data_IF_960226658984
#
_entry.id   IF_960226658984
#
_cell.length_a   1.000
_cell.length_b   1.000
_cell.length_c   1.000
_cell.angle_alpha   90.00
_cell.angle_beta   90.00
_cell.angle_gamma   90.00
#
_symmetry.space_group_name_H-M   'P 1'
#
loop_
_entity.id
_entity.type
_entity.pdbx_description
1 polymer ?
#
# COMPACT_ATOMS: atom_id res chain seq x y z
N UNK A 1 9.84 15.07 2.80
CA UNK A 1 10.29 13.92 3.34
C UNK A 1 9.23 12.75 3.17
N UNK A 2 9.52 11.27 2.93
CA UNK A 2 8.31 10.16 3.04
C UNK A 2 7.62 10.00 4.39
N UNK A 3 6.20 9.21 4.48
CA UNK A 3 6.20 10.00 6.06
C UNK A 3 6.68 8.45 7.03
N UNK A 4 6.96 7.32 5.92
CA UNK A 4 7.73 6.30 6.16
C UNK A 4 9.02 6.10 6.19
N UNK A 5 10.01 5.10 7.22
CA UNK A 5 11.13 5.26 7.78
C UNK A 5 11.54 5.01 6.41
N UNK A 6 12.71 5.25 5.97
CA UNK A 6 13.49 4.72 4.50
C UNK A 6 14.79 3.83 4.92
N UNK A 7 15.23 4.04 5.93
CA UNK A 7 16.29 3.44 6.36
C UNK A 7 16.31 2.36 6.36
N UNK A 8 15.01 1.66 6.93
CA UNK A 8 14.87 0.03 7.02
C UNK A 8 14.13 -0.14 5.81
N UNK A 9 13.97 0.21 4.75
CA UNK A 9 12.56 -0.15 3.46
C UNK A 9 13.43 -0.45 2.27
N UNK A 10 14.78 0.29 2.22
CA UNK A 10 15.66 0.13 1.21
C UNK A 10 15.71 1.29 0.47
N UNK A 11 15.67 2.44 1.19
CA UNK A 11 15.83 3.94 0.47
C UNK A 11 15.07 4.80 0.16
N UNK A 12 15.06 5.99 0.05
CA UNK A 12 14.09 7.04 -0.11
C UNK A 12 12.84 7.16 -1.68
N UNK A 13 13.41 6.15 -2.58
CA UNK A 13 12.34 5.74 -3.91
C UNK A 13 11.21 5.07 -2.81
N UNK A 14 11.85 3.79 -2.31
CA UNK A 14 10.91 2.74 -1.62
C UNK A 14 9.98 3.27 -0.93
N UNK A 15 10.60 4.53 0.09
CA UNK A 15 9.03 4.74 0.77
C UNK A 15 8.68 5.72 0.23
N UNK A 16 8.77 6.77 -0.62
CA UNK A 16 8.12 7.54 -1.64
C UNK A 16 7.33 6.82 -2.43
N UNK A 17 7.58 5.45 -2.91
CA UNK A 17 6.99 4.55 -3.90
C UNK A 17 5.65 4.39 -2.58
N UNK A 18 5.79 3.73 -1.39
CA UNK A 18 4.95 3.41 -0.74
C UNK A 18 3.77 4.27 -0.02
N UNK A 19 4.71 5.69 -0.23
CA UNK A 19 3.41 6.84 0.31
C UNK A 19 2.92 6.87 -0.94
N UNK A 20 2.96 7.18 -2.38
CA UNK A 20 2.29 6.78 -3.20
C UNK A 20 1.19 5.61 -3.30
N UNK A 21 1.64 4.20 -3.39
CA UNK A 21 0.29 3.49 -3.13
C UNK A 21 -0.60 3.74 -2.04
N UNK A 22 -0.28 4.36 -0.53
CA UNK A 22 -1.32 4.61 0.28
C UNK A 22 -2.36 6.04 -0.73
N UNK A 23 -1.98 6.66 -1.29
CA UNK A 23 -2.71 7.75 -2.02
C UNK A 23 -3.35 6.82 -3.31
N UNK A 24 -3.03 5.96 -3.69
CA UNK A 24 -3.74 5.00 -4.80
C UNK A 24 -4.87 4.44 -3.79
N UNK A 25 -4.63 3.60 -2.89
CA UNK A 25 -5.30 2.94 -2.55
C UNK A 25 -6.78 3.71 -1.94
N UNK A 26 -6.04 5.27 -1.47
CA UNK A 26 -7.14 6.17 -0.79
C UNK A 26 -7.21 6.01 0.70
N UNK A 27 -5.76 5.77 1.33
CA UNK A 27 -6.19 5.56 2.49
C UNK A 27 -5.36 6.57 3.21
N UNK A 28 -4.60 7.19 2.76
CA UNK A 28 -4.02 8.74 2.97
C UNK A 28 -4.00 9.92 1.96
N UNK A 29 -5.02 10.45 1.74
CA UNK A 29 -6.04 11.67 1.37
C UNK A 29 -7.19 11.95 2.24
N UNK A 30 -6.76 13.67 1.60
CA UNK A 30 -7.44 14.47 2.55
C UNK A 30 -8.70 14.23 3.03
N UNK A 31 -9.48 13.61 2.08
CA UNK A 31 -10.94 12.70 2.10
C UNK A 31 -11.42 11.87 2.74
N UNK A 32 -10.51 11.18 3.61
CA UNK A 32 -10.37 9.68 3.79
C UNK A 32 -9.96 10.17 5.33
N UNK A 33 -10.95 10.06 6.60
CA UNK A 33 -10.08 10.39 8.02
C UNK A 33 -9.56 9.12 8.47
N UNK A 34 -8.30 9.58 8.97
CA UNK A 34 -7.30 8.78 9.53
C UNK A 34 -6.32 9.05 10.85
N UNK A 35 -6.08 8.88 11.77
CA UNK A 35 -5.38 8.96 12.64
C UNK A 35 -3.53 8.08 12.31
N UNK A 36 -3.61 8.00 11.57
CA UNK A 36 -2.57 7.24 11.71
C UNK A 36 -2.14 7.42 9.80
N UNK A 37 -2.28 8.00 9.09
CA UNK A 37 -1.41 8.29 7.87
C UNK A 37 -1.90 7.32 6.99
N UNK A 38 -3.40 6.66 6.93
CA UNK A 38 -4.28 5.54 6.39
C UNK A 38 -3.85 4.24 6.95
N UNK A 39 -2.59 3.97 7.75
CA UNK A 39 -2.53 2.56 8.70
C UNK A 39 -3.48 2.06 9.48
N UNK A 40 -4.45 2.53 9.90
CA UNK A 40 -6.08 2.57 10.67
C UNK A 40 -7.08 2.18 9.85
N UNK A 41 -6.94 2.60 8.40
CA UNK A 41 -7.93 2.64 7.34
C UNK A 41 -8.60 0.95 7.22
N UNK A 42 -9.99 0.61 7.16
CA UNK A 42 -10.66 -0.60 6.60
C UNK A 42 -10.95 0.01 5.42
N UNK A 43 -10.89 -1.09 4.40
CA UNK A 43 -11.78 -0.75 2.95
C UNK A 43 -13.12 -0.19 3.63
N UNK A 44 -13.82 0.62 2.83
CA UNK A 44 -14.96 1.09 2.67
C UNK A 44 -14.96 2.55 3.44
N UNK A 45 -13.68 2.31 4.12
CA UNK A 45 -13.15 4.02 5.02
C UNK A 45 -13.58 4.02 6.56
N UNK A 46 -13.64 3.01 6.91
CA UNK A 46 -14.09 3.28 8.70
C UNK A 46 -12.69 2.92 9.04
N UNK A 47 -12.06 3.07 10.52
CA UNK A 47 -11.42 2.72 10.75
C UNK A 47 -11.33 1.93 12.03
N UNK A 48 -10.12 1.36 12.26
CA UNK A 48 -9.80 0.46 13.43
C UNK A 48 -8.95 1.40 13.95
N UNK A 49 -8.37 0.37 15.55
CA UNK A 49 -7.93 0.93 16.48
C UNK A 49 -6.70 -0.18 17.15
N UNK A 50 -6.96 -1.17 17.13
CA UNK A 50 -5.90 -2.20 17.41
C UNK A 50 -5.47 -2.71 16.45
N UNK A 51 -3.77 -2.50 16.30
CA UNK A 51 -2.97 -2.71 15.82
C UNK A 51 -1.85 -4.30 15.88
N UNK A 52 -2.39 -5.00 17.16
CA UNK A 52 -1.92 -6.17 17.82
C UNK A 52 -2.08 -7.44 16.23
N UNK A 53 -2.75 -7.24 15.41
CA UNK A 53 -3.49 -8.19 14.52
C UNK A 53 -4.21 -7.86 13.28
N UNK A 54 -4.14 -8.08 12.18
CA UNK A 54 -4.99 -7.44 11.07
C UNK A 54 -6.49 -7.92 11.48
N UNK A 55 -7.44 -6.84 11.09
CA UNK A 55 -8.70 -6.23 11.83
C UNK A 55 -9.88 -7.88 11.31
N UNK A 56 -9.25 -8.22 10.43
CA UNK A 56 -10.21 -9.20 9.70
C UNK A 56 -11.38 -9.29 9.31
N UNK A 57 -12.03 -8.11 9.69
CA UNK A 57 -13.34 -7.55 9.44
C UNK A 57 -13.87 -7.69 7.92
N UNK A 58 -15.08 -8.72 7.21
CA UNK A 58 -15.52 -8.81 6.06
C UNK A 58 -16.56 -7.03 6.30
N UNK A 59 -15.66 -6.59 4.78
CA UNK A 59 -16.68 -5.59 4.58
C UNK A 59 -17.70 -5.42 3.70
N UNK A 60 -18.63 -5.13 3.13
CA UNK A 60 -19.47 -5.32 2.17
C UNK A 60 -19.04 -3.99 1.48
N UNK A 61 -18.93 -3.88 0.14
CA UNK A 61 -18.64 -2.73 -0.90
C UNK A 61 -20.08 -1.85 -1.70
N UNK A 62 -20.55 -3.28 -2.06
CA UNK A 62 -21.46 -2.46 -3.22
C UNK A 62 -21.93 -4.24 -3.52
N UNK A 63 -23.07 -4.30 -4.22
CA UNK A 63 -23.43 -5.32 -4.62
C UNK A 63 -23.06 -6.68 -3.70
N UNK A 64 -22.38 -7.34 -4.84
CA UNK A 64 -21.97 -8.67 -3.99
C UNK A 64 -20.54 -8.54 -4.17
N UNK A 65 -19.68 -7.23 -3.91
CA UNK A 65 -18.51 -7.33 -3.60
C UNK A 65 -18.17 -7.01 -1.92
N UNK A 66 -17.22 -7.91 -1.67
CA UNK A 66 -17.16 -8.21 0.06
C UNK A 66 -15.40 -7.86 -0.16
N UNK A 67 -14.82 -7.49 1.04
CA UNK A 67 -13.34 -7.30 1.00
C UNK A 67 -13.33 -7.49 2.64
N UNK A 68 -11.59 -8.03 2.63
CA UNK A 68 -11.23 -7.64 4.33
C UNK A 68 -9.80 -6.54 4.13
N UNK A 69 -10.13 -5.94 2.95
CA UNK A 69 -8.54 -5.35 2.96
C UNK A 69 -8.50 -3.88 4.36
N UNK A 70 -7.46 -4.37 4.85
CA UNK A 70 -6.83 -3.41 5.83
C UNK A 70 -6.06 -2.58 5.67
N UNK A 71 -5.57 -1.05 6.18
CA UNK A 71 -4.05 -0.53 6.88
C UNK A 71 -4.09 -0.04 5.15
N UNK A 72 -2.58 0.77 5.57
CA UNK A 72 -2.08 1.55 4.62
C UNK A 72 -2.30 1.27 3.38
N UNK A 73 -2.16 -0.12 3.07
CA UNK A 73 -1.68 -0.63 1.65
C UNK A 73 -3.05 -2.00 1.59
N UNK A 74 -4.56 -1.68 2.04
CA UNK A 74 -5.12 -2.92 2.00
C UNK A 74 -5.06 -4.11 1.78
N UNK A 75 -3.90 -4.45 2.86
CA UNK A 75 -3.55 -6.02 2.32
C UNK A 75 -4.98 -6.49 2.99
N UNK A 76 -5.26 -7.84 2.00
CA UNK A 76 -6.46 -8.70 2.31
C UNK A 76 -5.71 -9.62 3.59
N UNK A 77 -7.00 -10.03 4.32
CA UNK A 77 -6.42 -10.93 5.67
C UNK A 77 -5.53 -11.87 5.25
N UNK A 78 -5.99 -12.81 4.21
CA UNK A 78 -5.03 -13.93 3.45
C UNK A 78 -3.59 -13.75 3.46
N UNK A 79 -3.68 -12.80 2.29
CA UNK A 79 -2.48 -12.66 2.33
C UNK A 79 -1.40 -11.49 3.24
N UNK A 80 -2.00 -10.74 3.87
CA UNK A 80 -1.48 -10.68 5.58
C UNK A 80 -1.01 -12.26 6.07
N UNK A 81 -1.78 -12.79 6.37
CA UNK A 81 -1.26 -14.06 7.34
C UNK A 81 -0.02 -14.92 6.68
N UNK A 82 -0.09 -14.74 5.06
CA UNK A 82 1.05 -15.37 4.46
C UNK A 82 2.56 -14.73 4.86
N UNK A 83 2.49 -13.41 4.84
CA UNK A 83 3.12 -12.31 5.00
C UNK A 83 3.53 -12.25 6.43
N UNK A 84 2.85 -12.48 7.28
CA UNK A 84 3.07 -12.30 8.39
C UNK A 84 3.60 -13.51 9.09
N UNK A 85 3.60 -14.54 8.79
CA UNK A 85 4.11 -15.68 9.10
C UNK A 85 5.71 -15.98 8.31
N UNK A 86 5.60 -15.80 6.91
CA UNK A 86 6.53 -15.43 6.21
C UNK A 86 8.19 -14.96 7.13
N UNK A 87 7.63 -13.60 7.69
CA UNK A 87 8.39 -12.36 7.96
C UNK A 87 8.42 -12.50 9.91
N UNK A 88 7.32 -12.67 10.07
CA UNK A 88 7.30 -13.27 11.72
C UNK A 88 6.83 -11.97 12.01
N UNK A 89 6.16 -11.00 11.67
CA UNK A 89 5.47 -9.97 11.69
C UNK A 89 4.87 -9.88 13.09
N UNK A 90 5.17 -9.33 13.69
CA UNK A 90 4.97 -9.50 15.56
C UNK A 90 3.34 -8.97 15.72
N UNK A 91 2.94 -7.80 14.62
CA UNK A 91 1.69 -7.26 14.99
C UNK A 91 1.26 -6.47 13.34
N UNK A 92 0.24 -5.78 13.22
CA UNK A 92 -0.05 -5.11 11.88
C UNK A 92 0.05 -3.39 12.02
N UNK A 93 1.08 -3.59 13.28
CA UNK A 93 1.76 -1.87 13.10
C UNK A 93 1.93 -1.31 12.17
N UNK A 94 2.20 0.12 12.17
CA UNK A 94 2.72 0.63 10.56
C UNK A 94 3.98 0.27 10.25
N UNK A 95 5.30 -0.59 11.07
CA UNK A 95 6.12 -0.91 10.35
C UNK A 95 5.98 -2.44 10.34
N UNK A 96 5.21 -2.95 10.55
CA UNK A 96 5.00 -4.43 10.15
C UNK A 96 4.08 -4.49 8.69
N UNK A 97 3.09 -3.48 8.54
CA UNK A 97 2.88 -2.87 7.59
C UNK A 97 3.72 -2.49 5.98
N UNK A 98 4.46 -1.86 6.50
CA UNK A 98 6.00 -1.45 5.10
C UNK A 98 6.41 -2.54 5.07
N UNK A 99 7.34 -3.28 6.28
CA UNK A 99 7.95 -4.43 5.64
C UNK A 99 7.00 -5.47 4.71
N UNK A 100 5.50 -5.70 4.94
CA UNK A 100 5.16 -6.48 4.33
C UNK A 100 5.02 -6.21 2.78
N UNK A 101 4.77 -4.84 3.06
CA UNK A 101 4.56 -4.20 1.03
C UNK A 101 5.77 -4.15 0.65
N UNK A 102 6.98 -3.98 1.60
CA UNK A 102 8.13 -4.30 0.37
C UNK A 102 8.20 -5.23 0.45
N UNK A 103 7.92 -6.87 0.87
CA UNK A 103 7.88 -7.65 0.67
C UNK A 103 6.68 -8.17 -0.93
N UNK A 104 6.07 -7.49 -0.85
CA UNK A 104 4.73 -7.31 -2.02
C UNK A 104 5.43 -6.83 -2.98
N UNK A 105 6.80 -5.85 -2.93
CA UNK A 105 7.32 -5.38 -4.74
C UNK A 105 8.28 -6.45 -4.29
N UNK A 106 8.73 -7.01 -3.71
CA UNK A 106 9.89 -7.83 -4.57
C UNK A 106 9.04 -8.96 -4.78
N UNK A 107 8.17 -9.68 -4.26
CA UNK A 107 7.51 -11.11 -4.84
C UNK A 107 7.02 -10.32 -6.72
N UNK A 108 6.99 -9.28 -6.67
CA UNK A 108 6.56 -8.64 -8.35
C UNK A 108 7.60 -8.38 -8.90
N UNK A 109 9.06 -8.25 -8.33
CA UNK A 109 10.31 -7.88 -8.86
C UNK A 109 10.66 -5.95 -9.46
N UNK A 110 9.30 -5.99 -8.65
CA UNK A 110 9.28 -4.25 -8.17
C UNK A 110 10.50 -3.54 -8.21
N UNK A 111 10.78 -4.01 -6.77
CA UNK A 111 11.68 -3.25 -5.82
C UNK A 111 13.30 -2.98 -6.17
N UNK A 112 13.82 -3.26 -7.23
CA UNK A 112 14.90 -3.18 -7.78
C UNK A 112 14.75 -1.89 -8.68
N UNK A 113 13.42 -1.85 -9.09
CA UNK A 113 12.97 -1.42 -10.15
C UNK A 113 12.65 0.43 -9.45
N UNK A 114 11.78 0.23 -8.31
CA UNK A 114 11.78 1.07 -7.43
C UNK A 114 12.53 2.48 -6.90
N UNK A 115 13.82 1.06 -6.65
CA UNK A 115 14.97 1.64 -5.97
C UNK A 115 16.09 2.54 -7.13
N UNK A 116 16.00 2.32 -8.37
CA UNK A 116 16.36 2.97 -9.65
C UNK A 116 15.94 4.07 -10.18
N UNK A 117 14.81 4.89 -9.30
CA UNK A 117 13.59 5.57 -10.07
C UNK A 117 12.86 4.96 -11.06
N UNK A 118 12.94 3.88 -11.87
CA UNK A 118 12.14 3.26 -12.45
C UNK A 118 10.69 3.09 -12.41
N UNK A 119 9.83 4.25 -11.98
CA UNK A 119 8.59 4.38 -11.27
C UNK A 119 7.84 4.09 -12.44
N UNK A 120 7.59 4.32 -13.20
CA UNK A 120 5.95 3.80 -14.04
C UNK A 120 6.56 2.01 -14.49
N UNK A 121 7.33 1.63 -14.27
CA UNK A 121 7.87 0.76 -14.80
C UNK A 121 7.44 -0.45 -13.62
N UNK A 122 7.48 0.18 -12.34
CA UNK A 122 7.55 -0.90 -11.11
C UNK A 122 5.74 -0.38 -11.05
N UNK A 123 5.53 0.63 -10.71
CA UNK A 123 3.68 0.34 -11.39
C UNK A 123 3.28 -0.39 -11.63
N UNK A 124 3.72 -0.90 -12.89
CA UNK A 124 2.50 -1.57 -14.02
C UNK A 124 3.28 -3.13 -13.27
N UNK A 125 4.17 -3.67 -12.89
CA UNK A 125 4.29 -4.72 -12.04
C UNK A 125 3.50 -5.17 -10.58
N UNK A 126 3.53 -3.72 -10.39
CA UNK A 126 2.97 -3.83 -8.87
C UNK A 126 1.10 -3.75 -8.71
N UNK A 127 0.54 -3.53 -10.54
CA UNK A 127 -1.01 -4.04 -10.86
C UNK A 127 -1.77 -5.07 -10.49
N UNK A 128 -1.24 -6.13 -10.24
CA UNK A 128 -2.01 -7.42 -9.86
C UNK A 128 -2.02 -7.60 -8.76
N UNK A 129 -1.38 -6.78 -7.68
CA UNK A 129 -1.23 -6.51 -6.19
C UNK A 129 -2.10 -5.65 -5.63
N UNK A 130 -2.31 -4.34 -6.04
CA UNK A 130 -3.47 -3.11 -5.73
C UNK A 130 -4.65 -2.89 -6.93
N UNK A 131 -5.59 -3.44 -6.46
CA UNK A 131 -6.24 -2.73 -7.55
C UNK A 131 -6.79 -1.60 -8.00
N UNK A 132 -6.01 -0.67 -7.15
CA UNK A 132 -6.06 0.87 -7.72
C UNK A 132 -5.23 1.15 -8.80
N UNK A 133 -4.11 0.34 -9.24
CA UNK A 133 -3.02 0.51 -10.30
C UNK A 133 -3.52 0.90 -11.54
N UNK A 134 -2.98 1.43 -12.48
CA UNK A 134 -3.34 1.14 -13.50
C UNK A 134 -3.14 0.18 -14.52
N UNK A 135 -4.28 -0.58 -15.07
CA UNK A 135 -4.41 -1.82 -16.00
C UNK A 135 -4.25 -3.17 -15.22
N UNK A 136 -4.76 -2.59 -13.57
CA UNK A 136 -4.89 -3.54 -12.31
C UNK A 136 -6.08 -5.04 -13.18
N UNK A 137 -6.91 -4.74 -14.03
CA UNK A 137 -8.16 -5.17 -14.57
C UNK A 137 -9.35 -5.64 -12.98
N UNK A 138 -9.40 -5.33 -12.18
CA UNK A 138 -10.30 -5.72 -11.03
C UNK A 138 -11.76 -5.26 -11.21
N UNK A 139 -12.10 -4.46 -12.24
CA UNK A 139 -13.29 -3.71 -12.35
C UNK A 139 -13.38 -2.26 -10.87
N UNK A 140 -12.62 -2.09 -10.99
CA UNK A 140 -12.43 -1.25 -9.43
C UNK A 140 -11.96 0.28 -10.46
N UNK A 141 -12.11 0.91 -9.84
CA UNK A 141 -11.39 2.21 -9.90
C UNK A 141 -10.24 2.65 -9.79
N UNK A 142 -9.69 2.62 -11.11
CA UNK A 142 -7.75 2.54 -11.06
C UNK A 142 -7.22 4.19 -11.04
N UNK A 143 -5.89 4.57 -10.48
CA UNK A 143 -5.56 5.65 -10.87
C UNK A 143 -5.04 6.21 -12.21
N UNK A 144 -4.74 7.40 -12.31
CA UNK A 144 -3.86 8.08 -13.76
C UNK A 144 -2.81 7.86 -12.76
N UNK A 145 -1.79 7.36 -13.70
CA UNK A 145 -0.37 7.44 -13.64
C UNK A 145 0.06 8.00 -13.41
N UNK A 146 0.12 9.77 -13.61
CA UNK A 146 0.50 11.04 -13.52
C UNK A 146 -0.32 11.30 -12.01
N UNK A 147 -0.78 11.33 -11.67
CA UNK A 147 -1.41 11.14 -10.08
C UNK A 147 -0.53 10.56 -8.75
N UNK A 148 -0.05 9.42 -9.21
CA UNK A 148 0.86 8.63 -8.53
C UNK A 148 2.08 8.96 -9.07
N UNK A 149 2.71 9.60 -10.08
CA UNK A 149 3.97 9.86 -10.39
C UNK A 149 3.92 11.34 -9.23
N UNK A 150 2.89 12.47 -9.37
CA UNK A 150 3.15 13.38 -8.87
C UNK A 150 3.23 13.41 -7.17
N UNK A 151 2.54 12.39 -6.75
CA UNK A 151 2.29 11.78 -5.44
C UNK A 151 3.94 11.13 -4.99
N UNK A 152 4.59 10.59 -5.60
CA UNK A 152 5.97 9.72 -5.51
C UNK A 152 6.84 10.91 -5.46
N UNK A 153 7.08 11.89 -6.85
CA UNK A 153 7.85 12.88 -6.30
C UNK A 153 7.80 14.29 -5.42
N UNK A 154 6.42 14.18 -4.78
CA UNK A 154 6.25 14.88 -3.75
C UNK A 154 6.44 14.30 -2.19
N UNK A 155 6.78 13.41 -2.31
CA UNK A 155 7.28 12.51 -0.81
C UNK A 155 8.78 12.28 -0.79
N UNK A 156 9.23 12.87 -2.02
CA UNK A 156 10.65 12.98 -2.59
C UNK A 156 11.60 11.80 -3.20
N UNK A 157 10.44 11.20 -3.96
CA UNK A 157 10.65 10.04 -4.77
C UNK A 157 11.37 10.30 -6.08
N UNK A 158 12.92 9.92 -6.89
CA UNK A 158 13.49 10.26 -7.43
C UNK A 158 13.27 9.56 -8.59
N UNK A 159 13.16 9.97 -9.93
CA UNK A 159 13.00 9.36 -11.40
C UNK A 159 14.66 9.38 -12.12
N UNK A 160 14.78 7.91 -12.49
CA UNK A 160 15.70 8.03 -13.62
C UNK A 160 15.70 8.76 -15.22
#
# INVERSE_FOLDING_TARGET
>A
MPHTQHDKLGGQNVAAFLDAIAIAEGTDIPRQPTKCRGYDVLVGGELFTDFSRHPNKLVHLRGALFSTAAGRYQFLHRTWAELQRMLKLPDFGPESQDLAAVALLKRRKAFDLVQAGKFDEAVHRCRKEWASLPGAGYGQHEQRIERLRAAYLNAGGQIA
#
